data_IF_305512187055
#
_entry.id   IF_305512187055
#
_cell.length_a   1.000
_cell.length_b   1.000
_cell.length_c   1.000
_cell.angle_alpha   90.00
_cell.angle_beta   90.00
_cell.angle_gamma   90.00
#
_symmetry.space_group_name_H-M   'P 1'
#
loop_
_entity.id
_entity.type
_entity.pdbx_description
1 polymer ?
#
# COMPACT_ATOMS: atom_id res chain seq x y z
N UNK A 1 -0.24 5.31 9.39
CA UNK A 1 1.07 4.71 9.43
C UNK A 1 1.68 5.37 8.26
N UNK A 2 2.57 6.67 8.71
CA UNK A 2 3.49 6.90 7.67
C UNK A 2 5.04 6.14 6.99
N UNK A 3 5.51 6.69 6.26
CA UNK A 3 6.61 6.47 5.94
C UNK A 3 7.67 6.11 6.78
N UNK A 4 7.74 6.92 7.49
CA UNK A 4 8.93 7.06 8.87
C UNK A 4 8.28 6.26 9.73
N UNK A 5 7.14 5.70 9.76
CA UNK A 5 6.89 4.65 10.61
C UNK A 5 6.94 3.35 10.36
N UNK A 6 6.76 3.49 8.76
CA UNK A 6 7.31 2.24 8.40
C UNK A 6 8.64 1.55 8.84
N UNK A 7 9.74 2.73 8.11
CA UNK A 7 10.83 2.72 8.33
C UNK A 7 11.56 2.47 9.78
N UNK A 8 10.95 3.01 10.19
CA UNK A 8 11.50 2.30 12.58
C UNK A 8 10.90 1.23 12.41
N UNK A 9 9.78 0.77 12.20
CA UNK A 9 9.16 -0.88 12.32
C UNK A 9 9.81 -1.62 11.42
N UNK A 10 10.32 -1.93 10.23
CA UNK A 10 12.01 -2.09 9.76
C UNK A 10 13.05 -2.41 10.46
N UNK A 11 13.42 -1.25 11.01
CA UNK A 11 14.40 -1.25 11.67
C UNK A 11 14.47 -1.81 13.24
N UNK A 12 13.45 -2.16 14.04
CA UNK A 12 13.05 -2.57 14.97
C UNK A 12 12.99 -4.23 14.85
N UNK A 13 12.24 -4.63 13.77
CA UNK A 13 11.72 -6.01 13.29
C UNK A 13 13.09 -6.55 13.18
N UNK A 14 13.45 -6.23 12.04
CA UNK A 14 14.06 -6.78 11.04
C UNK A 14 15.84 -6.22 11.06
N UNK A 15 16.23 -5.62 12.03
CA UNK A 15 17.80 -4.25 12.05
C UNK A 15 17.85 -4.35 10.78
N UNK A 16 16.44 -3.69 9.62
CA UNK A 16 17.33 -3.63 8.43
C UNK A 16 16.98 -1.80 8.07
N UNK A 17 17.97 -0.93 7.96
CA UNK A 17 17.80 -0.09 7.27
C UNK A 17 17.43 -0.17 5.89
N UNK A 18 15.98 0.81 5.56
CA UNK A 18 15.53 1.02 4.03
C UNK A 18 15.15 2.45 4.40
N UNK A 19 15.72 3.24 3.18
CA UNK A 19 15.33 4.46 2.87
C UNK A 19 14.01 4.69 2.48
N UNK A 20 13.17 5.97 2.78
CA UNK A 20 11.90 6.70 2.65
C UNK A 20 11.70 6.61 1.17
N UNK A 21 12.75 6.49 0.31
CA UNK A 21 12.70 6.49 -1.13
C UNK A 21 12.21 5.37 -1.71
N UNK A 22 13.27 4.10 -1.29
CA UNK A 22 12.45 2.89 -1.61
C UNK A 22 11.41 2.37 -0.54
N UNK A 23 10.59 2.95 0.23
CA UNK A 23 9.25 2.22 0.64
C UNK A 23 8.66 3.05 -0.48
N UNK A 24 8.77 4.48 -0.51
CA UNK A 24 7.75 5.34 -1.77
C UNK A 24 7.60 4.20 -3.35
N UNK A 25 9.07 3.82 -3.66
CA UNK A 25 9.23 3.25 -4.62
C UNK A 25 7.66 1.75 -5.22
N UNK A 26 8.31 1.13 -3.49
CA UNK A 26 7.34 0.22 -3.38
C UNK A 26 6.01 0.39 -3.32
N UNK A 27 5.27 1.37 -2.57
CA UNK A 27 4.23 1.75 -2.49
C UNK A 27 3.58 2.17 -3.80
N UNK A 28 4.42 3.08 -5.01
CA UNK A 28 3.87 3.25 -5.94
C UNK A 28 3.68 2.22 -7.27
N UNK A 29 4.62 1.06 -7.10
CA UNK A 29 4.50 -0.37 -7.54
C UNK A 29 2.87 -0.90 -7.60
N UNK A 30 2.74 -0.66 -6.90
CA UNK A 30 0.59 -1.27 -6.63
C UNK A 30 -0.19 -0.27 -7.42
N UNK A 31 -0.43 1.01 -7.56
CA UNK A 31 -0.86 2.22 -8.58
C UNK A 31 -1.91 1.56 -9.36
N UNK A 32 -0.83 0.82 -10.15
CA UNK A 32 -1.39 -0.29 -11.41
C UNK A 32 -2.59 -1.09 -11.20
N UNK A 33 -2.66 -1.78 -10.19
CA UNK A 33 -3.39 -2.61 -9.59
C UNK A 33 -4.53 -1.87 -8.81
N UNK A 34 -4.43 -0.96 -8.00
CA UNK A 34 -5.38 -0.32 -7.57
C UNK A 34 -6.53 0.69 -8.57
N UNK A 35 -5.66 0.94 -10.12
CA UNK A 35 -6.24 1.34 -11.24
C UNK A 35 -7.16 0.29 -11.93
N UNK A 36 -6.89 -0.52 -11.51
CA UNK A 36 -7.74 -1.84 -11.93
C UNK A 36 -8.69 -2.32 -11.13
N UNK A 37 -8.39 -1.96 -10.02
CA UNK A 37 -9.57 -2.71 -9.04
C UNK A 37 -10.42 -1.68 -9.11
N UNK A 38 -10.23 -0.16 -9.10
CA UNK A 38 -11.35 0.52 -9.08
C UNK A 38 -12.28 0.66 -10.27
N UNK A 39 -11.34 0.26 -11.53
CA UNK A 39 -12.57 0.33 -12.57
C UNK A 39 -12.74 -0.97 -12.95
N UNK A 40 -13.10 -2.34 -11.37
CA UNK A 40 -13.57 -3.56 -11.61
C UNK A 40 -15.21 -3.32 -11.49
N UNK A 41 -15.83 -4.04 -12.56
CA UNK A 41 -17.18 -4.00 -12.50
C UNK A 41 -18.07 -4.35 -11.25
N UNK A 42 -18.86 -3.45 -10.97
CA UNK A 42 -19.67 -3.51 -9.81
C UNK A 42 -20.52 -4.67 -10.11
N UNK A 43 -21.27 -5.11 -8.62
CA UNK A 43 -22.57 -6.04 -9.00
C UNK A 43 -23.27 -5.32 -9.13
N UNK A 44 -24.76 -5.49 -9.89
CA UNK A 44 -25.98 -4.66 -10.59
C UNK A 44 -27.33 -4.53 -9.20
N UNK A 45 -26.48 -5.36 -8.16
CA UNK A 45 -27.77 -5.33 -6.68
C UNK A 45 -27.05 -5.26 -5.59
N UNK A 46 -26.41 -4.06 -4.98
CA UNK A 46 -26.19 -3.91 -3.60
C UNK A 46 -27.26 -3.66 -2.60
N UNK A 47 -28.34 -4.55 -2.29
CA UNK A 47 -29.13 -4.65 -0.73
C UNK A 47 -28.17 -4.26 0.52
N UNK A 48 -28.33 -3.44 1.42
CA UNK A 48 -28.00 -2.60 2.54
C UNK A 48 -29.27 -3.21 3.61
N UNK A 49 -28.94 -3.62 4.22
CA UNK A 49 -29.81 -3.85 5.42
C UNK A 49 -29.82 -3.42 6.66
#
# INVERSE_FOLDING_TARGET
MTIREIQGHLEELYATKVSSELISKVTDGILEEVTAWQNRALDSVYPIM
#
